data_IF_375443219334
#
_entry.id   IF_375443219334
#
_cell.length_a   1.000
_cell.length_b   1.000
_cell.length_c   1.000
_cell.angle_alpha   90.00
_cell.angle_beta   90.00
_cell.angle_gamma   90.00
#
_symmetry.space_group_name_H-M   'P 1'
#
loop_
_entity.id
_entity.type
_entity.pdbx_description
1 polymer ?
#
# COMPACT_ATOMS: atom_id res chain seq x y z
N UNK A 1 -32.90 -6.56 5.01
CA UNK A 1 -31.86 -7.04 5.92
C UNK A 1 -30.60 -7.38 5.13
N UNK A 2 -29.36 -6.84 5.62
CA UNK A 2 -27.84 -7.30 4.85
C UNK A 2 -27.73 -8.96 5.22
N UNK A 3 -27.72 -9.35 4.21
CA UNK A 3 -27.56 -11.16 4.08
C UNK A 3 -25.97 -11.04 4.54
N UNK A 4 -25.46 -11.64 5.45
CA UNK A 4 -24.49 -11.21 5.96
C UNK A 4 -23.36 -11.82 4.48
N UNK A 5 -23.79 -12.57 3.83
CA UNK A 5 -23.22 -13.58 2.77
C UNK A 5 -22.72 -12.10 1.61
N UNK A 6 -23.46 -10.86 1.59
CA UNK A 6 -23.35 -10.00 0.93
C UNK A 6 -22.11 -8.81 1.71
N UNK A 7 -22.36 -8.84 2.53
CA UNK A 7 -21.30 -7.73 3.20
C UNK A 7 -19.68 -8.36 3.16
N UNK A 8 -19.89 -9.83 3.34
CA UNK A 8 -18.52 -10.76 3.43
C UNK A 8 -18.16 -10.09 1.77
N UNK A 9 -18.98 -10.27 0.49
CA UNK A 9 -19.12 -10.17 -0.72
C UNK A 9 -18.04 -8.85 -1.00
N UNK A 10 -18.95 -7.90 -0.52
CA UNK A 10 -17.80 -6.12 -0.39
C UNK A 10 -16.74 -6.19 0.34
N UNK A 11 -16.46 -6.60 1.35
CA UNK A 11 -15.07 -6.77 2.07
C UNK A 11 -14.44 -7.60 1.20
N UNK A 12 -14.41 -8.67 0.93
CA UNK A 12 -13.38 -9.83 0.13
C UNK A 12 -13.11 -8.71 -1.24
N UNK A 13 -13.84 -7.76 -1.88
CA UNK A 13 -13.79 -7.39 -2.81
C UNK A 13 -12.60 -6.19 -2.68
N UNK A 14 -13.30 -5.19 -1.44
CA UNK A 14 -11.96 -4.56 -0.94
C UNK A 14 -10.75 -5.03 -0.33
N UNK A 15 -10.67 -6.23 0.24
CA UNK A 15 -9.58 -6.93 0.44
C UNK A 15 -8.75 -7.71 -0.67
N UNK A 16 -9.15 -8.20 -1.79
CA UNK A 16 -8.40 -8.11 -3.04
C UNK A 16 -8.14 -7.08 -3.12
N UNK A 17 -8.59 -6.21 -4.04
CA UNK A 17 -7.97 -4.95 -4.95
C UNK A 17 -7.03 -4.48 -3.29
N UNK A 18 -6.63 -4.27 -2.34
CA UNK A 18 -5.92 -3.77 -1.35
C UNK A 18 -4.52 -4.64 -1.15
N UNK A 19 -4.80 -5.61 -1.79
CA UNK A 19 -3.85 -6.72 -1.80
C UNK A 19 -2.74 -6.20 -2.95
N UNK A 20 -3.90 -5.71 -4.15
CA UNK A 20 -2.58 -5.28 -5.58
C UNK A 20 -2.45 -3.93 -5.35
N UNK A 21 -2.66 -2.98 -4.53
CA UNK A 21 -1.95 -1.90 -4.06
C UNK A 21 -0.95 -2.16 -3.20
N UNK A 22 -1.07 -3.12 -2.49
CA UNK A 22 0.18 -3.14 -1.39
C UNK A 22 1.21 -3.81 -2.12
N UNK A 23 0.66 -4.77 -3.10
CA UNK A 23 1.80 -5.29 -4.22
C UNK A 23 2.71 -4.59 -4.45
N UNK A 24 2.17 -3.67 -5.15
CA UNK A 24 3.04 -2.25 -6.11
C UNK A 24 3.02 -1.42 -5.07
N UNK A 25 2.65 -0.70 -4.03
CA UNK A 25 3.37 -0.29 -2.96
C UNK A 25 4.54 -1.24 -2.70
N UNK A 26 4.67 -1.93 -1.84
CA UNK A 26 5.70 -3.24 -1.73
C UNK A 26 6.65 -3.10 -2.16
N UNK A 27 6.64 -2.85 -4.03
CA UNK A 27 7.69 -3.04 -4.72
C UNK A 27 8.66 -1.96 -4.66
N UNK A 28 8.45 -0.12 -3.97
CA UNK A 28 8.35 0.64 -3.99
C UNK A 28 8.78 0.78 -2.63
N UNK A 29 8.63 0.11 -1.77
CA UNK A 29 9.09 -0.16 -0.37
C UNK A 29 10.50 -0.66 -0.28
N UNK A 30 10.52 -1.90 -1.05
CA UNK A 30 11.72 -2.99 -1.40
C UNK A 30 12.14 -2.14 -1.90
N UNK A 31 12.71 -1.36 -2.62
CA UNK A 31 13.66 -0.43 -3.84
C UNK A 31 14.16 0.38 -2.92
N UNK A 32 13.41 1.31 -1.82
CA UNK A 32 13.49 2.23 -0.64
C UNK A 32 14.60 1.33 0.34
N UNK A 33 14.10 0.37 0.67
CA UNK A 33 15.21 -0.17 1.68
C UNK A 33 16.28 -1.23 1.07
N UNK A 34 16.98 -0.97 -0.47
CA UNK A 34 17.68 -1.79 -1.15
C UNK A 34 18.28 -0.06 -1.29
N UNK A 35 18.17 0.77 -1.44
CA UNK A 35 18.73 1.93 -1.90
C UNK A 35 19.36 2.93 -0.44
N UNK A 36 18.05 2.45 0.58
CA UNK A 36 18.93 3.03 1.98
C UNK A 36 20.25 2.16 2.24
N UNK A 37 20.51 1.05 1.59
CA UNK A 37 21.48 0.12 2.29
C UNK A 37 20.96 0.04 3.22
N UNK A 38 19.49 -0.67 3.58
CA UNK A 38 19.25 -1.53 4.64
C UNK A 38 19.20 -3.20 4.51
N UNK A 39 18.76 -2.87 2.77
CA UNK A 39 18.28 -4.26 2.00
C UNK A 39 19.87 -5.26 1.94
N UNK A 40 20.59 -6.18 2.70
CA UNK A 40 21.95 -7.23 2.37
C UNK A 40 23.24 -6.11 2.65
N UNK A 41 23.57 -6.55 4.21
CA UNK A 41 24.88 -5.90 4.40
C UNK A 41 26.07 -5.97 3.65
N UNK A 42 26.19 -5.04 2.79
CA UNK A 42 27.46 -5.24 2.14
C UNK A 42 27.93 -3.45 1.79
N UNK A 43 28.73 -3.22 2.88
CA UNK A 43 29.25 -1.96 3.24
C UNK A 43 29.09 -1.08 4.15
N UNK A 44 29.00 -1.44 5.66
CA UNK A 44 29.15 -0.51 6.78
C UNK A 44 30.22 -0.04 6.61
N UNK A 45 31.38 0.09 5.81
CA UNK A 45 33.06 0.15 6.27
C UNK A 45 33.35 1.26 4.69
N UNK A 46 32.70 1.34 3.71
CA UNK A 46 33.97 2.09 2.68
C UNK A 46 32.53 3.14 1.76
N UNK A 47 31.68 3.81 2.04
CA UNK A 47 30.78 4.59 1.28
C UNK A 47 31.51 6.28 1.84
N UNK A 48 31.72 6.94 1.16
CA UNK A 48 31.87 8.64 1.19
C UNK A 48 30.47 9.03 2.19
N UNK A 49 30.48 9.77 3.45
CA UNK A 49 29.31 9.99 4.43
C UNK A 49 28.48 10.56 3.65
N UNK A 50 28.49 11.64 2.87
CA UNK A 50 27.77 12.34 1.47
C UNK A 50 26.56 11.06 0.92
N UNK A 51 27.33 10.11 0.55
CA UNK A 51 26.81 9.14 -0.33
C UNK A 51 26.11 8.24 0.26
N UNK A 52 26.41 7.92 1.10
CA UNK A 52 24.97 7.07 2.70
C UNK A 52 24.00 7.46 2.49
N UNK A 53 24.65 9.07 3.44
CA UNK A 53 22.93 9.74 3.67
C UNK A 53 21.99 10.33 2.16
N UNK A 54 22.83 10.74 1.36
CA UNK A 54 21.95 10.57 -0.07
C UNK A 54 21.22 9.53 -0.39
N UNK A 55 21.33 8.09 -0.36
CA UNK A 55 20.92 6.94 -0.26
C UNK A 55 19.63 6.84 0.39
N UNK A 56 20.00 7.00 1.64
CA UNK A 56 18.94 7.27 2.85
C UNK A 56 17.98 7.56 2.87
N UNK A 57 17.92 9.37 2.55
CA UNK A 57 16.74 10.24 2.17
C UNK A 57 16.19 9.77 0.80
N UNK A 58 16.48 9.37 -0.17
CA UNK A 58 15.91 8.88 -1.25
C UNK A 58 14.67 7.27 -1.08
N UNK A 59 15.88 6.57 -0.22
CA UNK A 59 15.17 5.22 0.23
C UNK A 59 13.75 5.35 1.54
N UNK A 60 14.04 6.09 2.37
CA UNK A 60 13.31 6.95 3.08
C UNK A 60 11.51 7.79 2.32
N UNK A 61 11.70 8.21 1.59
CA UNK A 61 11.03 8.80 0.02
C UNK A 61 10.39 7.60 -0.29
N UNK A 62 10.99 6.72 -1.10
CA UNK A 62 10.93 5.50 -1.65
C UNK A 62 9.35 4.95 -0.59
N UNK A 63 9.86 4.65 0.31
CA UNK A 63 9.17 3.71 1.46
C UNK A 63 8.45 4.93 1.80
N UNK A 64 7.92 5.93 1.87
CA UNK A 64 6.95 6.76 2.07
C UNK A 64 6.03 6.53 0.51
N UNK A 65 6.21 6.93 -0.05
CA UNK A 65 5.36 6.69 -1.57
C UNK A 65 4.78 5.70 -1.57
N UNK A 66 5.46 4.23 -1.75
CA UNK A 66 4.98 3.62 -1.32
C UNK A 66 3.91 2.69 -0.19
N UNK A 67 4.30 3.28 0.79
CA UNK A 67 3.40 2.96 1.88
C UNK A 67 1.67 3.88 1.34
N UNK A 68 2.06 5.45 0.86
CA UNK A 68 1.03 6.68 0.56
C UNK A 68 0.27 5.51 -0.57
N UNK A 69 1.24 4.74 -1.62
CA UNK A 69 -0.10 4.25 -2.70
C UNK A 69 -0.73 2.97 -1.95
N UNK A 70 -0.11 2.42 -0.91
CA UNK A 70 -1.04 1.23 -0.33
C UNK A 70 -2.17 1.77 0.33
N UNK A 71 -1.90 2.78 1.08
CA UNK A 71 -3.11 3.41 1.58
C UNK A 71 -4.24 3.62 0.60
N UNK A 72 -3.95 4.74 -0.20
CA UNK A 72 -4.56 5.30 -1.18
C UNK A 72 -5.32 4.59 -1.88
N UNK A 73 -4.60 3.50 -2.34
CA UNK A 73 -5.65 2.06 -3.13
C UNK A 73 -6.40 1.36 -2.02
N UNK A 74 -6.47 0.67 -1.16
CA UNK A 74 -7.20 0.14 -0.24
C UNK A 74 -8.28 1.60 -0.04
N UNK A 75 -8.05 2.99 0.15
CA UNK A 75 -9.30 3.81 0.03
C UNK A 75 -10.26 4.05 -0.70
N UNK A 76 -9.57 3.77 -1.99
CA UNK A 76 -9.93 3.98 -3.46
C UNK A 76 -11.08 2.44 -3.63
N UNK A 77 -10.57 1.53 -3.22
CA UNK A 77 -11.68 0.48 -2.58
C UNK A 77 -12.53 0.34 -2.26
N UNK A 78 -12.23 1.14 -0.65
CA UNK A 78 -13.60 1.63 0.21
C UNK A 78 -14.23 2.41 -0.39
N UNK A 79 -14.21 3.54 -0.82
CA UNK A 79 -14.94 4.51 -1.50
C UNK A 79 -16.53 4.17 -2.60
N UNK A 80 -15.41 3.13 -3.11
CA UNK A 80 -16.12 2.74 -4.54
C UNK A 80 -17.09 1.58 -3.97
N UNK A 81 -16.58 0.52 -3.20
CA UNK A 81 -17.53 -0.80 -2.82
C UNK A 81 -18.51 -0.28 -1.60
N UNK A 82 -18.27 0.57 -0.59
CA UNK A 82 -19.39 0.82 0.24
C UNK A 82 -20.50 1.88 -0.21
N UNK A 83 -19.96 2.84 -1.27
CA UNK A 83 -21.26 3.51 -1.82
C UNK A 83 -21.92 2.53 -3.02
N UNK A 84 -22.07 1.47 -3.27
CA UNK A 84 -22.73 0.40 -3.95
C UNK A 84 -22.99 -0.14 -3.12
N UNK A 85 -22.55 -0.59 -1.93
CA UNK A 85 -23.28 -1.37 -1.10
C UNK A 85 -24.86 -0.85 -0.52
N UNK A 86 -24.74 0.76 -0.22
CA UNK A 86 -25.36 1.47 0.93
C UNK A 86 -26.76 1.72 -0.87
N UNK A 87 -26.25 2.24 -2.19
CA UNK A 87 -27.46 2.48 -2.91
C UNK A 87 -28.06 1.13 -3.12
N UNK A 88 -27.47 -0.08 -3.39
CA UNK A 88 -28.37 -1.26 -3.50
C UNK A 88 -29.38 -1.24 -2.19
N UNK A 89 -28.63 -1.09 -0.87
CA UNK A 89 -30.08 -1.14 -0.21
C UNK A 89 -31.02 -0.29 -0.14
N UNK A 90 -30.79 1.18 -0.79
CA UNK A 90 -31.48 2.25 -0.63
C UNK A 90 -33.08 1.80 -1.75
N UNK A 91 -32.02 1.47 -2.83
CA UNK A 91 -33.21 0.70 -4.11
C UNK A 91 -33.66 -0.83 -3.76
N UNK A 92 -34.02 -1.69 -2.45
CA UNK A 92 -33.94 -2.50 -1.97
C UNK A 92 -35.05 -2.57 -1.06
N UNK A 93 -35.48 -1.11 -0.94
CA UNK A 93 -36.63 -0.44 0.42
C UNK A 93 -37.23 0.05 -0.56
#
# INVERSE_FOLDING_TARGET
MVSWSRAFRGAAGIVGFSIIWWIIGSILIGAGFFVSGWGFTAGFFSTSTGTALFGMVIGVILIIIGSVIGILGTMAAFLKVLPEIIAEEMHST
#
